data_IF_456281548292
#
_entry.id   IF_456281548292
#
_cell.length_a   1.000
_cell.length_b   1.000
_cell.length_c   1.000
_cell.angle_alpha   90.00
_cell.angle_beta   90.00
_cell.angle_gamma   90.00
#
_symmetry.space_group_name_H-M   'P 1'
#
loop_
_entity.id
_entity.type
_entity.pdbx_description
1 polymer ?
#
# COMPACT_ATOMS: atom_id res chain seq x y z
N UNK A 1 4.19 0.06 26.24
CA UNK A 1 4.41 0.06 25.02
C UNK A 1 3.70 -0.29 24.23
N UNK A 2 3.54 -1.65 24.30
CA UNK A 2 1.87 -2.21 22.94
C UNK A 2 0.79 -1.38 23.56
N UNK A 3 0.16 -1.84 24.88
CA UNK A 3 -0.71 -0.97 24.94
C UNK A 3 -0.80 0.33 24.08
N UNK A 4 0.06 1.48 24.97
CA UNK A 4 0.30 2.66 24.14
C UNK A 4 -0.01 2.92 22.94
N UNK A 5 0.54 1.78 21.82
CA UNK A 5 1.05 1.88 20.21
C UNK A 5 -0.32 1.81 19.74
N UNK A 6 -1.23 0.28 20.75
CA UNK A 6 -2.53 0.30 19.84
C UNK A 6 -3.58 1.45 20.14
N UNK A 7 -3.62 2.16 21.51
CA UNK A 7 -4.11 3.15 21.72
C UNK A 7 -4.04 4.28 20.63
N UNK A 8 -2.93 4.62 19.85
CA UNK A 8 -2.63 5.67 19.14
C UNK A 8 -2.71 5.51 17.71
N UNK A 9 -2.64 3.89 17.44
CA UNK A 9 -3.33 3.56 15.89
C UNK A 9 -4.97 3.78 15.71
N UNK A 10 -5.77 3.29 17.20
CA UNK A 10 -7.31 3.55 17.11
C UNK A 10 -7.58 5.08 16.59
N UNK A 11 -6.49 5.84 17.81
CA UNK A 11 -6.90 7.44 17.86
C UNK A 11 -7.06 7.84 16.53
N UNK A 12 -5.67 7.56 15.60
CA UNK A 12 -5.57 7.97 14.21
C UNK A 12 -6.93 7.61 13.14
N UNK A 13 -6.97 6.38 13.44
CA UNK A 13 -8.08 5.37 12.20
C UNK A 13 -9.23 6.23 12.73
N UNK A 14 -9.23 6.79 14.06
CA UNK A 14 -10.94 7.99 14.13
C UNK A 14 -10.39 9.14 13.36
N UNK A 15 -9.78 9.85 14.00
CA UNK A 15 -9.16 11.25 13.28
C UNK A 15 -9.71 11.03 11.69
N UNK A 16 -9.29 9.84 11.11
CA UNK A 16 -9.25 9.43 9.63
C UNK A 16 -10.40 9.65 9.21
N UNK A 17 -11.08 8.61 9.72
CA UNK A 17 -12.66 8.64 9.55
C UNK A 17 -13.54 10.05 9.83
N UNK A 18 -13.30 10.50 10.77
CA UNK A 18 -13.79 11.68 10.70
C UNK A 18 -13.27 13.05 10.09
N UNK A 19 -12.26 12.99 9.73
CA UNK A 19 -11.76 13.83 8.74
C UNK A 19 -12.39 13.62 7.35
N UNK A 20 -12.49 12.32 6.71
CA UNK A 20 -13.43 11.86 5.91
C UNK A 20 -14.62 12.31 5.47
N UNK A 21 -15.30 11.72 6.72
CA UNK A 21 -16.62 12.18 7.15
C UNK A 21 -17.12 13.70 6.22
N UNK A 22 -16.20 14.84 7.06
CA UNK A 22 -16.20 15.97 7.18
C UNK A 22 -16.38 16.38 6.14
N UNK A 23 -15.25 16.33 5.33
CA UNK A 23 -15.01 16.44 3.97
C UNK A 23 -15.93 16.31 2.97
N UNK A 24 -16.09 15.06 3.08
CA UNK A 24 -17.44 14.50 2.39
C UNK A 24 -18.52 15.02 2.11
N UNK A 25 -19.12 15.39 3.87
CA UNK A 25 -20.29 15.97 4.03
C UNK A 25 -20.41 17.63 2.99
N UNK A 26 -19.02 18.12 3.55
CA UNK A 26 -18.79 19.69 2.88
C UNK A 26 -19.37 19.98 1.18
N UNK A 27 -19.58 18.55 0.63
CA UNK A 27 -19.85 18.40 -0.73
C UNK A 27 -20.94 17.65 -1.32
N UNK A 28 -21.74 17.16 -0.04
CA UNK A 28 -23.15 17.27 -0.04
C UNK A 28 -23.02 15.33 -0.21
N UNK A 29 -21.80 14.22 -0.02
CA UNK A 29 -21.63 13.10 0.28
C UNK A 29 -21.66 12.51 1.26
N UNK A 30 -23.01 11.86 1.25
CA UNK A 30 -23.10 11.43 3.07
C UNK A 30 -22.30 9.46 2.73
N UNK A 31 -21.69 9.82 4.03
CA UNK A 31 -20.74 8.26 4.07
C UNK A 31 -21.56 7.59 5.57
N UNK A 32 -22.41 6.81 5.05
CA UNK A 32 -22.60 5.75 6.24
C UNK A 32 -21.66 5.18 6.98
N UNK A 33 -21.58 5.18 8.51
CA UNK A 33 -20.59 4.90 9.44
C UNK A 33 -19.96 3.36 8.74
N UNK A 34 -21.77 2.00 8.86
CA UNK A 34 -21.23 1.25 8.14
C UNK A 34 -20.09 0.60 7.19
N UNK A 35 -20.14 2.19 6.29
CA UNK A 35 -19.38 1.85 5.23
C UNK A 35 -17.66 1.76 5.46
N UNK A 36 -17.18 2.19 6.83
CA UNK A 36 -16.12 1.87 7.85
C UNK A 36 -16.00 0.48 7.95
N UNK A 37 -16.67 0.42 8.49
CA UNK A 37 -16.65 -1.35 9.10
C UNK A 37 -16.15 -2.12 8.63
N UNK A 38 -14.88 -3.11 8.91
CA UNK A 38 -14.01 -3.96 8.61
C UNK A 38 -15.05 -5.41 8.69
N UNK A 39 -16.06 -5.69 7.65
CA UNK A 39 -16.61 -6.90 6.96
C UNK A 39 -17.43 -6.95 7.88
N UNK A 40 -19.09 -7.23 7.88
CA UNK A 40 -20.07 -8.12 7.44
C UNK A 40 -20.43 -8.06 6.11
N UNK A 41 -20.07 -8.04 5.27
CA UNK A 41 -20.61 -8.08 3.56
C UNK A 41 -19.79 -9.63 3.06
N UNK A 42 -20.39 -10.35 2.21
CA UNK A 42 -20.01 -11.38 1.66
C UNK A 42 -18.43 -11.01 1.18
N UNK A 43 -17.68 -12.33 1.29
CA UNK A 43 -15.98 -12.60 1.45
C UNK A 43 -15.27 -11.97 0.30
N UNK A 44 -16.71 -11.64 -0.91
CA UNK A 44 -16.06 -11.43 -2.48
C UNK A 44 -15.96 -10.49 -2.63
N UNK A 45 -16.33 -9.31 -2.27
CA UNK A 45 -16.79 -8.05 -2.93
C UNK A 45 -16.48 -7.05 -2.36
N UNK A 46 -15.29 -5.97 -3.12
CA UNK A 46 -15.00 -4.44 -2.89
C UNK A 46 -16.01 -3.85 -1.71
N UNK A 47 -15.49 -3.01 -1.39
CA UNK A 47 -16.82 -1.95 0.05
C UNK A 47 -16.95 -0.92 -1.13
N UNK A 48 -18.45 -1.65 -2.08
CA UNK A 48 -18.90 -0.20 -2.56
C UNK A 48 -19.42 0.96 -1.96
N UNK A 49 -19.63 0.93 -0.66
CA UNK A 49 -20.13 1.92 -0.64
C UNK A 49 -18.98 3.06 -0.26
N UNK A 50 -17.94 2.57 0.18
CA UNK A 50 -16.75 3.17 0.15
C UNK A 50 -16.30 4.31 -1.02
N UNK A 51 -16.32 2.61 -1.79
CA UNK A 51 -15.73 3.16 -3.53
C UNK A 51 -17.02 4.32 -3.72
N UNK A 52 -18.19 4.25 -4.05
CA UNK A 52 -19.19 4.69 -4.26
C UNK A 52 -19.13 6.71 -3.74
N UNK A 53 -19.34 6.47 -2.16
CA UNK A 53 -18.59 7.65 -1.60
C UNK A 53 -17.24 8.60 -2.15
N UNK A 54 -16.17 7.87 -2.32
CA UNK A 54 -14.91 8.48 -2.61
C UNK A 54 -14.92 8.93 -4.42
N UNK A 55 -15.86 8.40 -4.99
CA UNK A 55 -16.20 8.39 -6.54
C UNK A 55 -17.22 9.79 -6.72
N UNK A 56 -18.02 9.69 -5.31
CA UNK A 56 -18.96 10.72 -5.85
C UNK A 56 -18.02 12.07 -5.06
N UNK A 57 -17.51 12.07 -4.44
CA UNK A 57 -16.43 13.04 -3.59
C UNK A 57 -15.79 13.54 -4.65
N UNK A 58 -14.88 12.85 -5.44
CA UNK A 58 -14.07 12.81 -6.93
C UNK A 58 -14.46 13.78 -7.81
N UNK A 59 -15.86 14.06 -8.08
CA UNK A 59 -16.84 14.15 -9.11
C UNK A 59 -17.43 15.40 -8.93
N UNK A 60 -17.26 15.79 -7.88
CA UNK A 60 -17.68 17.12 -6.67
C UNK A 60 -16.92 17.95 -6.74
N UNK A 61 -16.14 17.72 -5.94
CA UNK A 61 -14.89 18.29 -5.54
C UNK A 61 -13.64 18.69 -6.25
N UNK A 62 -13.75 17.72 -7.35
CA UNK A 62 -12.71 17.60 -8.03
C UNK A 62 -11.37 17.80 -7.91
N UNK A 63 -10.82 17.11 -6.99
CA UNK A 63 -9.47 17.44 -5.93
C UNK A 63 -8.26 17.09 -7.20
N UNK A 64 -7.26 17.52 -7.16
CA UNK A 64 -6.12 16.70 -7.74
C UNK A 64 -6.33 15.48 -7.09
N UNK A 65 -5.38 14.39 -7.60
CA UNK A 65 -5.21 13.12 -7.07
C UNK A 65 -4.05 13.17 -5.71
N UNK A 66 -3.36 13.94 -5.92
CA UNK A 66 -2.33 14.44 -4.75
C UNK A 66 -3.05 14.96 -3.20
N UNK A 67 -4.03 16.01 -3.60
CA UNK A 67 -5.12 16.26 -2.75
C UNK A 67 -6.42 15.41 -1.82
N UNK A 68 -6.36 14.30 -3.28
CA UNK A 68 -7.25 13.26 -2.47
C UNK A 68 -6.99 12.05 -1.43
N UNK A 69 -5.60 11.60 -1.93
CA UNK A 69 -4.90 11.12 -1.65
C UNK A 69 -4.65 11.44 0.07
N UNK A 70 -3.93 12.75 -0.03
CA UNK A 70 -3.50 13.56 1.41
C UNK A 70 -4.85 13.22 2.19
N UNK A 71 -5.67 13.41 1.52
CA UNK A 71 -7.21 13.73 2.52
C UNK A 71 -7.02 12.26 3.23
N UNK A 72 -7.41 11.10 2.31
CA UNK A 72 -7.48 9.61 3.20
C UNK A 72 -6.49 9.19 3.70
N UNK A 73 -5.20 9.54 3.58
CA UNK A 73 -4.24 8.98 4.30
C UNK A 73 -4.27 10.55 5.52
N UNK A 74 -4.48 11.45 5.60
CA UNK A 74 -4.67 12.94 7.12
C UNK A 74 -3.46 13.46 6.70
N UNK A 75 -2.64 13.16 5.38
CA UNK A 75 -1.69 13.91 5.71
C UNK A 75 -2.10 15.65 5.50
N UNK A 76 -1.08 16.21 6.45
CA UNK A 76 -1.80 17.82 6.65
C UNK A 76 -0.30 18.60 6.75
N UNK A 77 -0.37 20.01 6.87
CA UNK A 77 1.16 20.96 7.03
C UNK A 77 2.02 20.25 8.65
N UNK A 78 1.31 20.09 9.33
CA UNK A 78 1.85 19.87 10.09
C UNK A 78 2.01 18.15 10.45
N UNK A 79 1.46 17.51 10.18
CA UNK A 79 1.97 16.13 9.90
C UNK A 79 1.44 15.55 8.60
N UNK A 80 2.46 15.79 8.33
CA UNK A 80 2.39 15.32 6.61
C UNK A 80 2.99 13.61 6.39
N UNK A 81 3.10 13.09 7.45
CA UNK A 81 3.18 11.16 7.34
C UNK A 81 2.23 10.67 6.76
N UNK A 82 2.46 9.72 5.81
CA UNK A 82 1.21 9.12 5.33
C UNK A 82 0.80 7.87 5.95
N UNK A 83 1.61 7.37 6.61
CA UNK A 83 1.51 6.35 7.80
C UNK A 83 1.94 6.76 9.44
N UNK A 84 0.80 7.03 9.92
CA UNK A 84 0.58 7.72 11.28
C UNK A 84 1.68 6.87 12.33
N UNK A 85 1.48 5.81 12.45
CA UNK A 85 2.50 4.62 12.86
C UNK A 85 3.35 4.92 12.91
N UNK A 86 4.32 4.78 11.69
CA UNK A 86 5.88 5.38 11.05
C UNK A 86 6.18 6.91 12.03
N UNK A 87 6.83 6.46 13.21
CA UNK A 87 7.16 8.24 13.59
C UNK A 87 8.91 7.95 13.85
N UNK A 88 9.62 9.70 12.60
CA UNK A 88 10.88 9.25 12.48
C UNK A 88 11.21 9.56 13.56
N UNK A 89 11.37 9.98 14.38
CA UNK A 89 12.44 10.08 16.25
C UNK A 89 12.59 8.63 16.11
N UNK A 90 11.74 7.59 16.42
CA UNK A 90 11.52 6.62 16.69
C UNK A 90 12.52 5.70 15.76
N UNK A 91 12.41 5.69 14.60
CA UNK A 91 13.35 4.90 13.54
C UNK A 91 14.72 5.31 13.87
N UNK A 92 15.25 7.22 13.86
CA UNK A 92 16.45 7.31 13.75
C UNK A 92 16.82 6.51 15.10
N UNK A 93 15.93 6.39 16.47
CA UNK A 93 16.64 6.08 17.51
C UNK A 93 17.05 4.50 17.54
N UNK A 94 15.79 3.82 17.30
CA UNK A 94 16.06 1.94 17.17
C UNK A 94 17.02 1.65 15.51
N UNK A 95 16.85 2.68 14.51
CA UNK A 95 17.71 2.09 13.90
C UNK A 95 19.47 2.71 13.46
N UNK A 96 19.38 3.30 14.56
CA UNK A 96 21.05 4.23 15.03
C UNK A 96 22.13 2.99 14.66
N UNK A 97 23.29 3.33 13.48
CA UNK A 97 23.99 2.63 12.66
C UNK A 97 23.30 2.16 11.57
N UNK A 98 22.20 1.99 11.33
CA UNK A 98 22.03 1.34 9.92
C UNK A 98 22.43 2.20 8.84
N UNK A 99 23.40 1.93 8.15
CA UNK A 99 23.98 2.16 6.43
C UNK A 99 23.08 3.18 6.08
N UNK A 100 21.91 2.89 5.76
CA UNK A 100 20.80 3.65 4.87
C UNK A 100 19.61 4.19 5.82
N UNK A 101 20.30 4.90 7.06
CA UNK A 101 19.50 5.27 8.36
C UNK A 101 18.90 6.82 7.42
N UNK A 102 19.06 7.43 7.06
CA UNK A 102 18.81 8.63 6.38
C UNK A 102 17.71 8.65 5.69
N UNK A 103 17.54 7.42 4.60
CA UNK A 103 16.65 7.22 3.66
C UNK A 103 15.12 6.65 5.06
N UNK A 104 14.99 6.61 5.87
CA UNK A 104 13.66 5.57 6.85
C UNK A 104 13.48 6.90 7.24
N UNK A 105 14.03 7.92 7.70
CA UNK A 105 13.10 9.30 8.21
C UNK A 105 12.27 9.68 7.22
N UNK A 106 12.93 10.00 5.91
CA UNK A 106 12.18 10.57 4.96
C UNK A 106 11.42 9.87 4.14
N UNK A 107 11.33 8.68 4.42
CA UNK A 107 10.13 7.75 3.67
C UNK A 107 9.05 7.84 4.58
N UNK A 108 9.15 7.40 6.33
CA UNK A 108 7.93 7.93 7.22
C UNK A 108 7.34 9.16 7.21
N UNK A 109 8.30 10.33 7.11
CA UNK A 109 8.03 11.58 6.94
C UNK A 109 6.88 11.85 5.60
N UNK A 110 7.29 11.28 4.16
CA UNK A 110 6.37 12.09 3.29
C UNK A 110 5.84 10.68 2.54
N UNK A 111 6.86 9.38 2.47
CA UNK A 111 6.23 7.98 1.30
C UNK A 111 7.45 8.23 0.78
N UNK A 112 7.37 7.07 0.17
CA UNK A 112 8.20 6.40 -1.28
C UNK A 112 8.13 7.37 -2.51
N UNK A 113 9.18 7.89 -2.96
CA UNK A 113 9.54 8.53 -3.89
C UNK A 113 9.63 7.97 -4.31
N UNK A 114 8.96 7.63 -6.24
CA UNK A 114 9.70 7.14 -7.20
C UNK A 114 10.35 8.31 -8.47
N UNK A 115 11.09 7.77 -8.69
CA UNK A 115 12.34 8.45 -9.77
C UNK A 115 12.14 7.85 -11.17
N UNK A 116 11.24 8.91 -12.15
CA UNK A 116 11.61 7.89 -13.44
C UNK A 116 12.75 8.69 -14.88
N UNK A 117 13.55 6.96 -15.08
CA UNK A 117 14.02 8.23 -15.89
C UNK A 117 13.86 9.22 -17.04
N UNK A 118 12.63 9.11 -17.93
CA UNK A 118 11.82 9.57 -18.24
C UNK A 118 10.29 9.54 -17.92
N UNK A 119 9.71 10.21 -18.52
CA UNK A 119 7.89 10.46 -18.54
C UNK A 119 7.53 9.04 -18.97
N UNK A 120 6.98 8.84 -18.53
CA UNK A 120 6.24 7.33 -18.88
C UNK A 120 4.89 8.09 -20.43
N UNK A 121 5.33 7.17 -21.46
CA UNK A 121 4.21 7.46 -22.34
C UNK A 121 2.57 7.58 -22.38
N UNK A 122 2.04 8.29 -22.55
CA UNK A 122 0.79 8.50 -22.24
C UNK A 122 -0.18 6.90 -22.94
N UNK A 123 -1.24 6.61 -21.92
CA UNK A 123 -1.62 5.24 -22.62
C UNK A 123 -3.08 5.11 -23.17
N UNK A 124 -2.83 5.35 -24.95
CA UNK A 124 -4.02 5.39 -25.19
C UNK A 124 -4.88 4.28 -25.25
N UNK A 125 -4.52 3.17 -24.81
CA UNK A 125 -5.54 1.76 -24.03
C UNK A 125 -4.96 0.93 -23.21
N UNK A 126 -5.41 0.88 -22.24
CA UNK A 126 -5.18 0.55 -20.58
C UNK A 126 -4.95 -1.11 -20.65
N UNK A 127 -4.08 -1.78 -19.93
CA UNK A 127 -3.74 -2.92 -19.98
C UNK A 127 -4.84 -3.77 -19.75
N UNK A 128 -5.03 -5.01 -20.32
CA UNK A 128 -6.23 -6.29 -19.34
C UNK A 128 -5.55 -6.65 -18.22
N UNK A 129 -6.14 -6.79 -17.08
CA UNK A 129 -5.60 -8.13 -16.58
C UNK A 129 -5.09 -9.64 -16.95
N UNK A 130 -4.40 -10.29 -16.03
CA UNK A 130 -3.56 -11.39 -16.86
C UNK A 130 -4.78 -12.64 -16.51
N UNK A 131 -5.15 -13.28 -17.21
CA UNK A 131 -5.87 -13.78 -17.09
C UNK A 131 -6.78 -14.71 -15.87
N UNK A 132 -5.36 -14.87 -15.00
CA UNK A 132 -5.62 -15.71 -13.60
C UNK A 132 -5.96 -14.70 -12.64
N UNK A 133 -5.87 -13.43 -12.85
CA UNK A 133 -6.63 -11.98 -12.00
C UNK A 133 -7.94 -12.23 -12.94
N UNK A 134 -8.50 -12.58 -13.52
CA UNK A 134 -9.76 -12.59 -14.01
C UNK A 134 -10.67 -13.98 -13.65
N UNK A 135 -9.88 -14.86 -14.15
CA UNK A 135 -10.19 -15.92 -13.96
C UNK A 135 -10.71 -16.36 -12.18
N UNK A 136 -9.50 -15.77 -11.39
CA UNK A 136 -9.81 -15.82 -10.44
C UNK A 136 -10.30 -14.11 -9.03
N UNK A 137 -11.49 -13.93 -10.08
CA UNK A 137 -11.74 -12.48 -9.56
C UNK A 137 -12.24 -12.22 -8.02
N UNK A 138 -12.56 -13.39 -7.49
CA UNK A 138 -13.10 -13.26 -5.98
C UNK A 138 -11.71 -13.17 -4.96
N UNK A 139 -10.79 -14.23 -5.56
CA UNK A 139 -9.25 -13.70 -4.60
C UNK A 139 -9.13 -12.31 -5.16
N UNK A 140 -9.29 -11.54 -5.69
CA UNK A 140 -8.38 -10.35 -6.40
C UNK A 140 -9.60 -9.75 -5.79
N UNK A 141 -10.91 -9.79 -5.78
CA UNK A 141 -11.62 -8.79 -5.02
C UNK A 141 -11.22 -8.84 -3.22
N UNK A 142 -11.24 -10.27 -2.80
CA UNK A 142 -11.01 -10.30 -1.51
C UNK A 142 -9.94 -9.83 -1.29
N UNK A 143 -8.54 -9.87 -1.60
CA UNK A 143 -7.17 -8.77 -1.32
C UNK A 143 -7.68 -7.82 -1.36
N UNK A 144 -7.84 -6.86 -2.55
CA UNK A 144 -8.23 -5.48 -2.65
C UNK A 144 -8.84 -4.78 -1.34
N UNK A 145 -10.10 -6.11 -1.35
CA UNK A 145 -11.10 -5.57 -0.09
C UNK A 145 -10.64 -5.10 0.81
N UNK A 146 -9.71 -6.16 0.89
CA UNK A 146 -8.79 -6.09 2.73
C UNK A 146 -7.69 -4.94 2.86
N UNK A 147 -7.48 -4.38 1.78
CA UNK A 147 -6.45 -3.38 1.50
C UNK A 147 -6.93 -2.12 1.65
N UNK A 148 -8.22 -1.94 0.95
CA UNK A 148 -9.28 -0.98 0.66
C UNK A 148 -9.93 -0.54 2.39
N UNK A 149 -10.27 -1.54 3.17
CA UNK A 149 -10.90 -1.45 4.46
C UNK A 149 -9.81 -0.92 5.10
N UNK A 150 -8.74 -1.15 5.48
CA UNK A 150 -7.19 -0.58 5.60
C UNK A 150 -7.21 0.57 5.24
N UNK A 151 -7.32 1.33 3.99
CA UNK A 151 -6.89 2.85 3.32
C UNK A 151 -5.57 2.81 3.30
N UNK A 152 -5.45 1.18 3.06
CA UNK A 152 -3.71 1.00 2.29
C UNK A 152 -3.74 1.14 0.63
N UNK A 153 -5.62 1.29 0.02
CA UNK A 153 -5.48 1.57 -1.45
C UNK A 153 -6.69 2.09 -1.47
N UNK A 154 -7.03 3.25 -2.50
CA UNK A 154 -8.16 3.42 -2.75
C UNK A 154 -8.79 3.26 -3.80
N UNK A 155 -9.92 2.96 -3.91
CA UNK A 155 -10.97 2.49 -4.92
C UNK A 155 -12.03 3.19 -4.80
N UNK A 156 -11.99 3.26 -6.53
CA UNK A 156 -12.77 4.49 -7.19
C UNK A 156 -13.05 4.32 -8.23
N UNK A 157 -14.22 4.76 -8.73
CA UNK A 157 -15.31 4.76 -10.16
C UNK A 157 -14.62 4.89 -11.35
N UNK A 158 -14.64 4.18 -12.64
CA UNK A 158 -13.53 4.39 -13.68
C UNK A 158 -13.80 5.46 -13.89
N UNK A 159 -14.55 5.75 -14.18
CA UNK A 159 -15.00 7.48 -14.82
C UNK A 159 -14.12 8.19 -14.17
N UNK A 160 -13.86 7.95 -12.99
CA UNK A 160 -12.87 9.16 -11.92
C UNK A 160 -11.59 8.91 -12.84
N UNK A 161 -10.45 8.00 -14.13
CA UNK A 161 -9.80 8.14 -14.63
C UNK A 161 -10.46 9.72 -15.89
N UNK A 162 -11.22 10.23 -16.00
CA UNK A 162 -11.47 11.22 -17.05
C UNK A 162 -10.95 12.53 -16.09
N UNK A 163 -11.10 12.15 -14.97
CA UNK A 163 -10.53 13.94 -13.69
C UNK A 163 -9.47 13.52 -13.75
N UNK A 164 -8.47 12.53 -13.29
CA UNK A 164 -7.24 12.19 -13.01
C UNK A 164 -6.55 11.23 -14.23
N UNK A 165 -6.04 12.62 -14.87
CA UNK A 165 -5.44 11.89 -16.13
C UNK A 165 -4.28 11.61 -16.23
N UNK A 166 -3.69 11.70 -15.30
CA UNK A 166 -1.85 11.70 -15.10
C UNK A 166 -1.87 10.27 -15.02
N UNK A 167 -3.20 9.05 -14.87
CA UNK A 167 -3.14 7.43 -13.88
C UNK A 167 -2.41 6.85 -15.10
N UNK A 168 -1.02 6.14 -14.67
CA UNK A 168 -1.03 4.85 -15.43
C UNK A 168 -1.13 3.80 -15.14
N UNK A 169 -1.81 2.84 -16.11
CA UNK A 169 -2.65 1.72 -15.51
C UNK A 169 -1.00 0.82 -15.86
N UNK A 170 -1.42 -0.48 -14.51
CA UNK A 170 -0.74 -1.78 -14.45
C UNK A 170 -1.70 -3.00 -14.49
N UNK A 171 -1.61 -4.28 -15.17
CA UNK A 171 -2.62 -4.93 -15.02
C UNK A 171 -2.20 -5.62 -13.30
N UNK A 172 -3.35 -6.60 -13.25
CA UNK A 172 -3.16 -7.57 -11.90
C UNK A 172 -3.23 -8.81 -12.45
N UNK A 173 -2.44 -9.46 -11.49
CA UNK A 173 -2.84 -10.92 -11.82
C UNK A 173 -2.87 -11.33 -10.44
N UNK A 174 -3.31 -12.79 -10.77
CA UNK A 174 -3.57 -13.73 -9.25
C UNK A 174 -2.44 -15.27 -9.29
N UNK A 175 -1.97 -15.19 -7.80
CA UNK A 175 -0.52 -16.37 -8.06
C UNK A 175 -1.17 -17.19 -6.85
N UNK A 176 -0.76 -18.82 -6.78
CA UNK A 176 -1.01 -19.76 -5.92
C UNK A 176 -0.45 -19.17 -4.58
N UNK A 177 -1.11 -19.30 -3.16
CA UNK A 177 -0.34 -19.00 -2.29
C UNK A 177 0.00 -20.08 -1.26
N UNK A 178 1.14 -20.48 -1.23
CA UNK A 178 0.92 -21.85 -0.23
C UNK A 178 0.29 -22.91 -0.88
N UNK A 179 0.34 -23.63 -0.12
CA UNK A 179 -0.87 -25.23 -0.29
C UNK A 179 -3.07 -25.24 -0.01
N UNK A 180 -3.40 -24.09 0.45
CA UNK A 180 -4.39 -23.72 -0.11
C UNK A 180 -5.05 -23.60 -1.34
N UNK A 181 -6.39 -24.00 -1.13
CA UNK A 181 -7.11 -23.93 -2.16
C UNK A 181 -7.04 -22.67 -3.27
N UNK A 182 -6.62 -22.96 -4.68
CA UNK A 182 -6.15 -21.82 -5.40
C UNK A 182 -7.82 -20.98 -5.73
N UNK A 183 -8.32 -21.59 -5.61
CA UNK A 183 -9.99 -20.97 -5.79
C UNK A 183 -10.39 -19.57 -5.13
N UNK A 184 -9.76 -19.80 -3.83
CA UNK A 184 -10.83 -18.99 -2.98
C UNK A 184 -9.31 -18.62 -2.32
N UNK A 185 -7.88 -18.94 -2.46
CA UNK A 185 -6.17 -18.52 -1.78
C UNK A 185 -5.56 -17.97 -3.16
N UNK A 186 -4.67 -16.87 -2.70
CA UNK A 186 -4.04 -16.84 -4.01
C UNK A 186 -3.20 -15.43 -3.39
N UNK A 187 -2.29 -14.70 -4.46
CA UNK A 187 -1.97 -13.27 -3.76
C UNK A 187 -1.95 -12.64 -4.89
N UNK A 188 -2.67 -11.33 -4.78
CA UNK A 188 -2.57 -10.36 -6.08
C UNK A 188 -1.39 -9.96 -6.55
N UNK A 189 -0.94 -9.97 -7.69
CA UNK A 189 0.12 -9.04 -8.15
C UNK A 189 -0.46 -8.42 -8.60
N UNK A 190 0.26 -6.45 -8.28
CA UNK A 190 -0.10 -5.80 -9.19
C UNK A 190 1.28 -5.59 -10.62
N UNK A 191 1.25 -5.96 -11.83
CA UNK A 191 2.58 -6.33 -12.15
C UNK A 191 3.07 -4.94 -13.06
N UNK A 192 3.85 -4.32 -12.00
CA UNK A 192 4.39 -3.26 -12.42
C UNK A 192 5.88 -3.58 -13.52
N UNK A 193 6.24 -4.40 -14.08
CA UNK A 193 7.14 -4.98 -15.07
C UNK A 193 6.26 -5.27 -16.74
N UNK A 194 4.60 -4.96 -16.55
CA UNK A 194 4.11 -5.33 -17.54
C UNK A 194 3.52 -3.86 -18.66
N UNK A 195 3.77 -3.29 -20.01
CA UNK A 195 4.47 -4.25 -20.93
C UNK A 195 5.82 -4.46 -20.89
N UNK A 196 6.82 -5.32 -21.44
CA UNK A 196 7.99 -5.60 -21.02
C UNK A 196 8.69 -3.95 -22.05
N UNK A 197 9.61 -3.12 -21.53
CA UNK A 197 10.43 -1.98 -22.13
C UNK A 197 9.36 -0.81 -21.91
N UNK A 198 8.05 -0.60 -21.80
CA UNK A 198 7.44 0.18 -21.60
C UNK A 198 6.75 0.53 -19.82
N UNK A 199 6.85 -0.40 -18.98
CA UNK A 199 6.34 -0.56 -17.56
C UNK A 199 6.85 0.43 -16.95
N UNK A 200 6.50 0.67 -15.60
CA UNK A 200 6.43 1.58 -14.40
C UNK A 200 7.63 1.26 -14.20
N UNK A 201 8.76 -0.24 -14.00
CA UNK A 201 10.03 -0.72 -13.84
C UNK A 201 10.87 -0.33 -14.49
N UNK A 202 10.65 -0.11 -15.65
CA UNK A 202 11.44 -0.36 -16.85
C UNK A 202 11.61 1.38 -16.91
N UNK A 203 11.05 2.04 -16.53
CA UNK A 203 10.86 3.33 -16.52
C UNK A 203 11.78 4.02 -15.43
N UNK A 204 11.33 3.40 -14.30
CA UNK A 204 12.12 3.48 -12.65
C UNK A 204 13.47 4.18 -12.87
N UNK A 205 14.21 5.03 -12.29
CA UNK A 205 15.54 5.16 -11.74
C UNK A 205 15.75 4.31 -11.00
N UNK A 206 16.57 2.75 -11.64
CA UNK A 206 17.15 1.83 -10.15
C UNK A 206 18.18 3.18 -9.60
N UNK A 207 18.83 3.29 -9.81
CA UNK A 207 20.13 4.00 -9.37
C UNK A 207 19.85 5.55 -8.02
N UNK A 208 17.99 5.80 -8.07
CA UNK A 208 17.59 6.19 -7.18
C UNK A 208 17.25 5.31 -6.16
N UNK A 209 17.17 4.11 -6.18
CA UNK A 209 16.63 2.91 -5.16
C UNK A 209 18.18 2.31 -4.56
N UNK A 210 17.89 2.95 -3.07
CA UNK A 210 18.98 2.42 -2.08
C UNK A 210 18.93 0.35 -2.09
N UNK A 211 20.14 0.30 -2.56
CA UNK A 211 20.16 -1.23 -2.55
C UNK A 211 20.14 -1.91 -1.28
N UNK A 212 19.98 -2.45 -0.09
CA UNK A 212 19.93 -3.18 0.75
C UNK A 212 21.01 -4.10 0.86
N UNK A 213 22.24 -3.85 2.33
CA UNK A 213 22.79 -5.43 2.24
C UNK A 213 22.26 -6.07 2.98
N UNK A 214 22.39 -7.43 2.80
CA UNK A 214 21.94 -8.65 3.90
C UNK A 214 23.52 -9.08 3.91
N UNK A 215 24.21 -9.62 5.25
CA UNK A 215 24.83 -10.21 5.83
C UNK A 215 24.36 -11.77 5.53
N UNK A 216 25.51 -12.69 4.79
CA UNK A 216 24.90 -14.26 4.82
C UNK A 216 24.87 -14.85 5.32
N UNK A 217 23.85 -15.73 5.26
CA UNK A 217 23.53 -16.48 6.68
C UNK A 217 24.49 -17.52 7.32
N UNK A 218 25.72 -17.36 6.74
CA UNK A 218 26.99 -17.85 7.43
C UNK A 218 27.51 -17.15 8.67
N UNK A 219 26.91 -15.92 8.44
CA UNK A 219 27.25 -14.86 10.18
C UNK A 219 26.09 -15.49 10.87
N UNK A 220 24.85 -15.94 11.06
CA UNK A 220 24.19 -16.61 11.98
C UNK A 220 24.51 -17.66 12.16
N UNK A 221 24.70 -18.51 11.13
CA UNK A 221 25.53 -20.29 11.45
C UNK A 221 26.66 -19.77 12.54
N UNK A 222 27.63 -18.93 12.33
CA UNK A 222 28.81 -19.09 13.07
C UNK A 222 28.97 -18.29 14.16
N UNK A 223 27.87 -17.62 14.53
CA UNK A 223 27.33 -16.90 15.90
C UNK A 223 26.64 -17.94 16.43
N UNK A 224 26.12 -19.21 16.23
CA UNK A 224 25.34 -19.88 16.57
C UNK A 224 26.23 -20.93 17.46
N UNK A 225 27.67 -21.19 16.35
CA UNK A 225 28.53 -22.29 16.63
C UNK A 225 29.90 -21.53 18.04
N UNK A 226 29.42 -19.85 18.00
CA UNK A 226 30.28 -19.21 18.90
C UNK A 226 29.71 -19.90 19.98
N UNK A 227 28.14 -19.38 20.56
CA UNK A 227 27.71 -19.35 21.29
C UNK A 227 28.02 -20.91 21.98
N UNK A 228 27.36 -21.75 21.40
CA UNK A 228 27.86 -23.03 21.60
C UNK A 228 29.31 -23.30 22.49
N UNK A 229 30.23 -22.89 21.72
CA UNK A 229 31.60 -23.02 22.78
C UNK A 229 32.03 -22.42 23.40
N UNK A 230 31.23 -21.08 23.59
CA UNK A 230 31.27 -19.94 25.03
C UNK A 230 30.49 -20.53 25.81
N UNK A 231 29.10 -21.42 25.83
CA UNK A 231 28.27 -22.14 26.77
C UNK A 231 28.27 -23.29 26.61
N UNK A 232 28.83 -24.55 26.29
CA UNK A 232 28.61 -25.59 26.18
C UNK A 232 27.42 -26.00 27.53
N UNK A 233 26.96 -27.03 26.69
CA UNK A 233 25.37 -27.57 27.42
C UNK A 233 24.16 -26.40 27.68
N UNK A 234 24.58 -25.55 27.15
CA UNK A 234 23.30 -24.52 27.18
C UNK A 234 22.75 -24.15 25.95
N UNK A 235 21.31 -24.09 25.79
CA UNK A 235 20.62 -24.28 24.84
C UNK A 235 20.12 -22.87 24.07
N UNK A 236 21.54 -22.88 22.76
CA UNK A 236 21.06 -21.42 21.93
C UNK A 236 19.80 -21.24 21.87
N UNK A 237 19.38 -20.29 22.04
CA UNK A 237 17.63 -19.65 21.29
C UNK A 237 18.17 -18.84 20.46
N UNK A 238 17.58 -18.22 19.21
CA UNK A 238 17.81 -17.43 18.08
C UNK A 238 15.83 -16.96 18.12
N UNK A 239 16.19 -15.46 17.85
CA UNK A 239 14.73 -14.88 17.78
C UNK A 239 14.87 -14.78 16.43
N UNK A 240 13.82 -14.86 15.34
CA UNK A 240 13.54 -14.34 14.14
C UNK A 240 12.09 -13.62 14.61
N UNK A 241 11.93 -13.20 13.32
CA UNK A 241 10.65 -12.15 13.44
C UNK A 241 10.38 -12.32 11.64
N UNK A 242 9.10 -12.08 10.97
CA UNK A 242 8.86 -12.43 9.89
C UNK A 242 7.96 -10.58 9.67
N UNK A 243 8.94 -10.18 8.08
CA UNK A 243 8.34 -8.99 7.87
C UNK A 243 7.87 -8.88 6.68
N UNK A 244 7.34 -9.99 6.67
CA UNK A 244 6.74 -9.90 5.22
C UNK A 244 5.06 -8.90 4.63
N UNK A 245 4.76 -8.36 5.11
CA UNK A 245 4.12 -7.34 5.53
C UNK A 245 4.32 -5.77 5.84
N UNK A 246 5.43 -5.74 5.92
CA UNK A 246 6.27 -4.35 6.29
C UNK A 246 6.39 -3.44 4.70
N UNK A 247 6.13 -3.60 4.13
CA UNK A 247 5.64 -2.85 2.48
C UNK A 247 4.59 -2.41 2.78
N UNK A 248 3.40 -2.11 2.89
CA UNK A 248 2.39 -2.12 3.15
C UNK A 248 2.11 -0.99 4.44
N UNK A 249 3.41 -1.01 5.02
CA UNK A 249 3.68 0.37 5.80
C UNK A 249 4.04 1.16 5.13
N UNK A 250 5.01 1.41 4.21
CA UNK A 250 5.81 1.99 3.26
C UNK A 250 4.83 2.97 2.13
N UNK A 251 3.78 3.28 2.55
CA UNK A 251 2.99 4.28 1.49
C UNK A 251 4.30 4.73 0.60
N UNK A 252 3.58 4.65 -0.68
CA UNK A 252 3.96 5.60 -1.61
C UNK A 252 3.83 7.68 -1.72
N UNK A 253 5.00 7.90 -2.12
CA UNK A 253 4.74 9.67 -1.91
C UNK A 253 3.52 10.01 -2.75
N UNK A 254 2.47 10.81 -1.75
CA UNK A 254 1.06 11.24 -2.74
C UNK A 254 1.20 11.72 -4.22
N UNK A 255 2.10 12.52 -4.63
CA UNK A 255 2.90 12.58 -6.07
C UNK A 255 2.95 11.59 -7.08
N UNK A 256 3.48 10.73 -6.26
CA UNK A 256 3.95 9.36 -7.16
C UNK A 256 2.78 8.49 -6.68
N UNK A 257 1.24 8.48 -6.68
CA UNK A 257 0.48 7.21 -6.42
C UNK A 257 -0.29 6.90 -7.71
N UNK A 258 0.00 8.30 -8.97
CA UNK A 258 -0.59 8.21 -10.12
C UNK A 258 0.02 6.71 -10.96
N UNK A 259 1.37 6.25 -10.63
CA UNK A 259 1.94 5.52 -10.99
C UNK A 259 1.36 4.09 -10.72
N UNK A 260 0.37 3.98 -9.79
CA UNK A 260 0.26 2.61 -8.97
C UNK A 260 -1.12 2.59 -9.10
N UNK A 261 -1.75 2.77 -10.48
CA UNK A 261 -3.20 2.42 -10.84
C UNK A 261 -3.48 0.90 -11.04
N UNK A 262 -4.69 0.22 -10.98
CA UNK A 262 -5.10 -0.79 -11.16
C UNK A 262 -6.70 -1.14 -11.57
N UNK A 263 -7.31 -1.71 -12.79
CA UNK A 263 -8.67 -1.72 -12.66
C UNK A 263 -9.05 -3.44 -12.43
N UNK A 264 -9.84 -3.09 -12.08
CA UNK A 264 -11.30 -4.25 -12.06
C UNK A 264 -12.49 -3.74 -12.43
N UNK A 265 -12.57 -3.74 -13.97
CA UNK A 265 -13.86 -3.55 -14.82
C UNK A 265 -14.70 -3.97 -14.76
N UNK A 266 -15.04 -5.75 -14.17
CA UNK A 266 -16.20 -6.38 -13.63
C UNK A 266 -16.87 -5.27 -12.45
N UNK A 267 -16.05 -4.46 -11.88
CA UNK A 267 -16.46 -4.01 -10.68
C UNK A 267 -16.82 -2.46 -10.98
N UNK A 268 -16.48 -1.77 -12.02
CA UNK A 268 -16.39 -0.42 -12.25
C UNK A 268 -15.54 0.38 -11.76
N UNK A 269 -14.46 -0.98 -11.49
CA UNK A 269 -13.25 -0.31 -10.01
C UNK A 269 -11.76 0.16 -10.91
N UNK A 270 -11.57 1.39 -10.41
CA UNK A 270 -9.67 1.72 -10.12
C UNK A 270 -9.30 1.59 -8.33
N UNK A 271 -8.36 1.33 -8.82
CA UNK A 271 -7.52 0.62 -7.44
C UNK A 271 -6.23 1.33 -7.63
N UNK A 272 -5.90 2.20 -6.41
CA UNK A 272 -4.86 3.26 -6.78
C UNK A 272 -3.87 3.08 -5.39
N UNK A 273 -2.51 2.08 -5.04
CA UNK A 273 -1.93 2.16 -3.88
C UNK A 273 -1.34 3.21 -3.04
#
# INVERSE_FOLDING_TARGET
MRESCTDRDQLWERIRRSTIATELKRVGVELLVAAFETDSGPPCALNAALQAAMSEYARRAKPSLRAFVELIRCQTTDDYRPNKALVPVVLRRHCHGYEHLDALPDIAAEGVRVHLREPLPRQGRWPKNRPSATERIQVLRKNIRKEQDLFRCIVVDADIAAIWTELVFSPFGVVDKGAGDPRITGCVIHDLSFPEDASINSHTDSTAITTPTYEHCSSIAREILRCKRVKPGCAVKVTAGDVAAAYHNACTHSDCVYLFPGRIPEDNAIVID
#
